data_IF_233824554322
#
_entry.id   IF_233824554322
#
_cell.length_a   1.000
_cell.length_b   1.000
_cell.length_c   1.000
_cell.angle_alpha   90.00
_cell.angle_beta   90.00
_cell.angle_gamma   90.00
#
_symmetry.space_group_name_H-M   'P 1'
#
loop_
_entity.id
_entity.type
_entity.pdbx_description
1 polymer ?
#
# COMPACT_ATOMS: atom_id res chain seq x y z
N UNK A 1 -0.28 -9.71 2.78
CA UNK A 1 -0.24 -8.83 1.49
C UNK A 1 1.31 -7.75 0.74
N UNK A 2 1.18 -8.08 -0.35
CA UNK A 2 2.44 -6.79 -0.97
C UNK A 2 1.66 -5.85 -0.71
N UNK A 3 2.53 -4.77 -0.49
CA UNK A 3 1.82 -3.14 -1.26
C UNK A 3 3.30 -2.34 -1.66
N UNK A 4 3.12 -1.97 -2.97
CA UNK A 4 4.36 -1.31 -3.90
C UNK A 4 3.58 0.01 -3.83
N UNK A 5 4.70 1.38 -3.76
CA UNK A 5 4.31 2.48 -3.66
C UNK A 5 5.45 3.11 -4.43
N UNK A 6 4.83 3.98 -5.68
CA UNK A 6 5.78 4.83 -5.80
C UNK A 6 5.64 6.50 -5.16
N UNK A 7 7.02 7.02 -5.42
CA UNK A 7 7.21 8.64 -4.93
C UNK A 7 6.57 9.22 -5.95
N UNK A 8 5.37 10.34 -5.67
CA UNK A 8 4.59 11.01 -6.82
C UNK A 8 6.05 11.85 -7.93
N UNK A 9 6.74 12.60 -7.03
CA UNK A 9 7.95 12.98 -7.62
C UNK A 9 9.39 11.83 -7.78
N UNK A 10 10.53 12.13 -8.84
CA UNK A 10 11.17 11.53 -9.12
C UNK A 10 12.37 12.30 -7.99
N UNK A 11 13.13 11.04 -7.23
CA UNK A 11 13.48 11.15 -6.30
C UNK A 11 13.15 11.49 -4.87
N UNK A 12 12.11 11.64 -4.58
CA UNK A 12 10.95 11.64 -3.52
C UNK A 12 10.85 10.66 -2.57
N UNK A 13 10.05 10.27 -1.94
CA UNK A 13 9.35 9.24 -0.83
C UNK A 13 7.86 8.78 -1.23
N UNK A 14 7.86 7.59 -0.99
CA UNK A 14 6.69 7.12 -1.02
C UNK A 14 5.31 7.97 0.30
N UNK A 15 4.09 7.69 0.14
CA UNK A 15 3.26 8.12 0.63
C UNK A 15 3.01 6.99 1.79
N UNK A 16 3.76 6.86 2.74
CA UNK A 16 3.57 5.26 3.59
C UNK A 16 2.09 6.11 4.46
N UNK A 17 2.23 7.55 4.71
CA UNK A 17 1.39 8.61 5.74
C UNK A 17 -0.14 7.89 5.43
N UNK A 18 0.11 8.57 4.11
CA UNK A 18 -1.67 7.78 3.24
C UNK A 18 -2.14 6.26 3.50
N UNK A 19 -1.12 6.02 3.07
CA UNK A 19 -1.03 4.24 2.46
C UNK A 19 -1.81 3.94 4.14
N UNK A 20 -1.21 3.82 5.15
CA UNK A 20 -1.54 3.75 7.01
C UNK A 20 -2.85 4.25 7.11
N UNK A 21 -2.79 5.46 6.56
CA UNK A 21 -4.96 6.25 6.60
C UNK A 21 -5.59 5.50 6.43
N UNK A 22 -5.58 4.87 4.84
CA UNK A 22 -6.32 4.39 4.29
C UNK A 22 -6.78 2.89 4.82
N UNK A 23 -5.25 2.50 4.95
CA UNK A 23 -5.33 0.93 5.35
C UNK A 23 -6.23 0.63 6.91
N UNK A 24 -6.11 1.59 7.53
CA UNK A 24 -7.00 1.81 9.53
C UNK A 24 -8.26 1.95 8.83
N UNK A 25 -8.28 2.89 8.08
CA UNK A 25 -9.44 3.73 7.70
C UNK A 25 -10.54 2.18 7.62
N UNK A 26 -9.90 1.01 6.51
CA UNK A 26 -10.56 -0.41 5.83
C UNK A 26 -10.70 -1.16 7.06
N UNK A 27 -9.58 -1.60 7.79
CA UNK A 27 -9.57 -2.87 9.32
C UNK A 27 -9.78 -2.26 10.56
N UNK A 28 -10.49 -1.45 10.51
CA UNK A 28 -10.34 -0.66 12.20
C UNK A 28 -11.52 -1.54 12.61
N UNK A 29 -12.84 -1.72 12.06
CA UNK A 29 -14.33 -2.08 12.33
C UNK A 29 -14.10 -3.86 11.99
N UNK A 30 -12.75 -3.99 11.65
CA UNK A 30 -12.56 -5.70 11.37
C UNK A 30 -12.52 -6.65 12.20
N UNK A 31 -12.97 -6.18 13.65
CA UNK A 31 -12.32 -7.14 14.91
C UNK A 31 -10.89 -7.41 15.01
N UNK A 32 -10.13 -6.30 14.31
CA UNK A 32 -8.21 -6.53 14.79
C UNK A 32 -7.99 -7.23 13.60
N UNK A 33 -8.59 -7.72 12.42
CA UNK A 33 -7.76 -8.83 11.49
C UNK A 33 -7.34 -8.40 10.48
N UNK A 34 -5.91 -7.10 10.82
CA UNK A 34 -5.44 -6.71 9.92
C UNK A 34 -4.69 -7.33 9.18
N UNK A 35 -4.45 -8.02 7.72
CA UNK A 35 -3.80 -8.43 7.37
C UNK A 35 -2.33 -8.28 7.20
N UNK A 36 -1.64 -9.21 7.81
CA UNK A 36 0.20 -9.36 7.72
C UNK A 36 0.27 -8.52 5.96
N UNK A 37 1.30 -7.40 6.41
CA UNK A 37 2.27 -6.59 5.10
C UNK A 37 3.28 -6.20 5.00
N UNK A 38 3.66 -6.20 3.49
CA UNK A 38 4.75 -5.83 3.49
C UNK A 38 4.88 -4.41 2.60
N UNK A 39 5.21 -3.42 3.25
CA UNK A 39 5.03 -1.88 2.43
C UNK A 39 7.07 -1.55 2.10
N UNK A 40 6.35 -1.47 0.55
CA UNK A 40 7.84 -0.86 -0.20
C UNK A 40 7.87 0.37 -0.85
N UNK A 41 9.17 0.77 -1.04
CA UNK A 41 9.37 1.69 -2.34
C UNK A 41 9.39 1.35 -3.48
N UNK A 42 8.79 1.29 -4.98
CA UNK A 42 9.92 0.97 -5.94
C UNK A 42 9.94 2.06 -6.61
N UNK A 43 10.77 2.15 -7.93
CA UNK A 43 11.16 3.00 -8.81
C UNK A 43 10.21 3.68 -9.99
N UNK A 44 9.22 2.67 -10.37
CA UNK A 44 7.81 3.05 -11.24
C UNK A 44 6.67 1.56 -11.49
N UNK A 45 5.83 1.92 -11.99
CA UNK A 45 4.64 1.32 -11.92
C UNK A 45 4.68 0.92 -13.32
N UNK A 46 3.61 0.28 -13.67
CA UNK A 46 3.80 -0.50 -14.55
C UNK A 46 2.52 0.79 -15.86
N UNK A 47 1.73 1.14 -14.93
CA UNK A 47 1.17 2.48 -15.39
C UNK A 47 1.75 3.70 -14.87
N UNK A 48 1.95 4.82 -15.78
CA UNK A 48 2.88 5.53 -15.00
C UNK A 48 2.01 6.78 -14.03
N UNK A 49 0.42 6.69 -14.22
CA UNK A 49 -0.20 6.96 -13.44
C UNK A 49 -0.78 6.63 -12.49
N UNK A 50 -0.32 5.23 -11.83
CA UNK A 50 -0.61 4.89 -10.60
C UNK A 50 0.80 5.07 -9.85
N UNK A 51 0.00 5.20 -8.29
CA UNK A 51 0.75 5.44 -7.19
C UNK A 51 0.66 4.16 -6.07
N UNK A 52 -0.20 3.04 -6.28
CA UNK A 52 -0.13 1.95 -5.60
C UNK A 52 -0.36 1.01 -6.57
N UNK A 53 0.12 -0.23 -5.79
CA UNK A 53 -0.47 -1.59 -5.94
C UNK A 53 -0.67 -2.24 -5.29
N UNK A 54 -1.36 -3.43 -5.03
CA UNK A 54 -1.49 -3.87 -3.80
C UNK A 54 -1.71 -5.65 -4.22
N UNK A 55 -0.84 -6.54 -3.94
CA UNK A 55 -1.08 -7.86 -4.29
C UNK A 55 -1.52 -8.80 -2.86
N UNK A 56 -2.82 -9.28 -2.31
CA UNK A 56 -3.39 -9.74 -1.48
C UNK A 56 -3.56 -11.45 -1.69
N UNK A 57 -3.51 -11.91 -0.65
CA UNK A 57 -3.75 -13.31 -0.61
C UNK A 57 -4.52 -13.87 0.81
N UNK A 58 -5.80 -14.32 0.19
CA UNK A 58 -7.11 -15.00 1.12
C UNK A 58 -6.56 -16.34 1.49
N UNK A 59 -7.35 -16.80 2.82
CA UNK A 59 -7.76 -17.98 3.11
C UNK A 59 -9.00 -18.07 3.44
N UNK A 60 -10.57 -19.18 3.08
CA UNK A 60 -10.82 -18.99 3.52
C UNK A 60 -11.49 -20.33 4.67
#
# INVERSE_FOLDING_TARGET
MRVYLVAESAGGRMDIDGFNKAYTEYFQDQDRNYPSRTVIQVAAMVNPGWLIEIEATAAK
#
